data_IF_939279171453
#
_entry.id   IF_939279171453
#
_cell.length_a   1.000
_cell.length_b   1.000
_cell.length_c   1.000
_cell.angle_alpha   90.00
_cell.angle_beta   90.00
_cell.angle_gamma   90.00
#
_symmetry.space_group_name_H-M   'P 1'
#
loop_
_entity.id
_entity.type
_entity.pdbx_description
1 polymer ?
#
# COMPACT_ATOMS: atom_id res chain seq x y z
N UNK A 1 -37.52 -20.17 -4.80
CA UNK A 1 -36.80 -19.40 -3.53
C UNK A 1 -37.02 -18.03 -3.45
N UNK A 2 -37.94 -17.01 -1.99
CA UNK A 2 -38.24 -15.69 -2.09
C UNK A 2 -36.73 -15.43 -2.67
N UNK A 3 -36.88 -13.83 -3.04
CA UNK A 3 -35.30 -13.15 -3.05
C UNK A 3 -35.12 -12.68 -1.80
N UNK A 4 -36.14 -12.09 -0.88
CA UNK A 4 -35.75 -12.27 0.17
C UNK A 4 -34.52 -13.43 1.12
N UNK A 5 -34.91 -14.36 0.74
CA UNK A 5 -33.95 -15.53 1.34
C UNK A 5 -33.21 -16.23 0.82
N UNK A 6 -33.12 -15.63 -0.62
CA UNK A 6 -31.87 -15.64 -1.49
C UNK A 6 -30.29 -14.84 -1.04
N UNK A 7 -31.13 -13.37 -1.22
CA UNK A 7 -30.26 -12.52 -0.46
C UNK A 7 -29.49 -13.01 0.91
N UNK A 8 -30.51 -12.99 1.87
CA UNK A 8 -30.20 -13.80 3.27
C UNK A 8 -29.15 -14.75 2.94
N UNK A 9 -29.11 -15.83 2.39
CA UNK A 9 -28.24 -16.72 1.90
C UNK A 9 -26.82 -16.08 1.62
N UNK A 10 -26.87 -15.40 0.32
CA UNK A 10 -25.67 -14.39 0.23
C UNK A 10 -24.73 -13.86 0.99
N UNK A 11 -25.59 -13.01 1.86
CA UNK A 11 -25.47 -12.31 3.35
C UNK A 11 -24.12 -13.13 4.31
N UNK A 12 -25.23 -14.85 4.89
CA UNK A 12 -24.88 -15.72 5.42
C UNK A 12 -23.42 -16.38 4.68
N UNK A 13 -23.14 -16.28 3.81
CA UNK A 13 -21.75 -16.65 3.24
C UNK A 13 -20.39 -15.77 3.01
N UNK A 14 -21.38 -14.45 3.04
CA UNK A 14 -20.71 -13.36 2.94
C UNK A 14 -20.11 -13.02 4.50
N UNK A 15 -20.57 -13.43 5.45
CA UNK A 15 -20.27 -13.11 7.02
C UNK A 15 -19.02 -14.37 6.69
N UNK A 16 -19.89 -15.52 6.77
CA UNK A 16 -18.51 -17.03 6.74
C UNK A 16 -16.86 -16.30 5.92
N UNK A 17 -17.42 -15.93 4.37
CA UNK A 17 -16.30 -15.19 3.60
C UNK A 17 -15.47 -14.70 4.87
N UNK A 18 -15.67 -13.46 5.23
CA UNK A 18 -14.69 -12.43 6.12
C UNK A 18 -14.42 -13.14 7.00
N UNK A 19 -14.85 -14.77 7.53
CA UNK A 19 -14.04 -15.05 9.11
C UNK A 19 -13.45 -15.81 8.34
N UNK A 20 -13.42 -16.50 6.99
CA UNK A 20 -12.35 -17.50 6.36
C UNK A 20 -11.32 -16.79 5.59
N UNK A 21 -11.02 -15.58 4.97
CA UNK A 21 -9.81 -14.43 4.65
C UNK A 21 -8.81 -14.22 5.72
N UNK A 22 -9.41 -13.86 6.49
CA UNK A 22 -8.78 -13.84 8.26
C UNK A 22 -8.24 -14.44 8.69
N UNK A 23 -8.81 -15.93 8.62
CA UNK A 23 -8.47 -17.46 9.78
C UNK A 23 -7.41 -18.69 8.56
N UNK A 24 -7.78 -18.30 7.35
CA UNK A 24 -7.55 -19.67 6.67
C UNK A 24 -6.83 -19.13 4.79
N UNK A 25 -5.99 -19.70 4.27
CA UNK A 25 -5.24 -19.62 3.28
C UNK A 25 -6.33 -19.13 1.63
N UNK A 26 -5.79 -18.72 0.79
CA UNK A 26 -6.23 -18.36 -0.28
C UNK A 26 -7.07 -19.33 -1.14
N UNK A 27 -6.31 -20.60 -1.23
CA UNK A 27 -6.95 -22.04 -1.99
C UNK A 27 -7.68 -22.47 -1.02
N UNK A 28 -7.54 -22.61 -0.26
CA UNK A 28 -9.01 -23.47 0.85
C UNK A 28 -9.83 -22.70 0.86
N UNK A 29 -9.99 -20.87 1.07
CA UNK A 29 -11.12 -20.31 1.08
C UNK A 29 -11.77 -19.91 -0.70
N UNK A 30 -10.68 -20.42 -1.74
CA UNK A 30 -11.31 -20.53 -3.16
C UNK A 30 -12.04 -21.69 -3.63
N UNK A 31 -10.86 -23.28 -3.16
CA UNK A 31 -11.94 -24.38 -3.36
C UNK A 31 -13.38 -24.20 -2.42
N UNK A 32 -13.47 -23.87 -0.80
CA UNK A 32 -14.99 -23.74 -0.01
C UNK A 32 -15.57 -23.10 -0.85
N UNK A 33 -15.66 -21.73 -1.35
CA UNK A 33 -16.51 -20.97 -2.01
C UNK A 33 -16.94 -21.33 -3.50
N UNK A 34 -15.55 -22.09 -4.11
CA UNK A 34 -16.66 -22.59 -5.30
C UNK A 34 -17.23 -24.26 -4.86
N UNK A 35 -16.87 -24.47 -3.74
CA UNK A 35 -18.41 -25.91 -3.40
C UNK A 35 -19.52 -25.02 -3.16
N UNK A 36 -19.41 -23.88 -2.23
CA UNK A 36 -20.85 -23.15 -1.32
C UNK A 36 -21.59 -22.60 -2.37
N UNK A 37 -21.13 -21.77 -3.35
CA UNK A 37 -21.81 -21.41 -4.39
C UNK A 37 -21.11 -21.76 -5.50
N UNK A 38 -21.63 -23.05 -6.69
CA UNK A 38 -21.09 -23.21 -7.52
C UNK A 38 -20.99 -22.78 -8.48
N UNK A 39 -22.58 -22.09 -8.48
CA UNK A 39 -22.81 -20.79 -9.98
C UNK A 39 -21.76 -20.07 -10.11
N UNK A 40 -21.29 -19.78 -10.88
CA UNK A 40 -20.41 -18.55 -11.50
C UNK A 40 -21.31 -17.01 -10.77
N UNK A 41 -22.90 -16.80 -11.76
CA UNK A 41 -23.52 -15.88 -11.05
C UNK A 41 -23.93 -15.48 -9.97
N UNK A 42 -23.57 -16.74 -8.77
CA UNK A 42 -24.36 -16.44 -7.29
C UNK A 42 -23.02 -15.71 -6.91
N UNK A 43 -22.06 -15.86 -7.53
CA UNK A 43 -20.30 -15.77 -6.76
C UNK A 43 -20.10 -14.02 -7.49
N UNK A 44 -20.75 -13.97 -8.54
CA UNK A 44 -21.15 -12.65 -9.10
C UNK A 44 -21.82 -11.66 -8.25
N UNK A 45 -22.78 -12.20 -7.62
CA UNK A 45 -23.95 -11.20 -7.05
C UNK A 45 -23.40 -10.87 -5.26
N UNK A 46 -23.07 -12.38 -5.13
CA UNK A 46 -21.81 -12.09 -3.68
C UNK A 46 -21.40 -10.98 -3.60
N UNK A 47 -20.68 -10.55 -4.19
CA UNK A 47 -19.94 -9.16 -4.61
C UNK A 47 -20.47 -8.17 -4.21
N UNK A 48 -21.81 -8.13 -4.99
CA UNK A 48 -22.59 -6.83 -4.62
C UNK A 48 -23.25 -6.75 -3.20
N UNK A 49 -22.97 -8.11 -2.68
CA UNK A 49 -23.65 -8.60 -0.97
C UNK A 49 -22.41 -7.54 -0.39
N UNK A 50 -20.98 -8.14 -0.62
CA UNK A 50 -20.32 -7.58 -0.07
C UNK A 50 -19.68 -6.11 -0.15
N UNK A 51 -20.00 -5.35 -0.99
CA UNK A 51 -19.98 -4.11 -1.99
C UNK A 51 -21.07 -3.45 -0.82
N UNK A 52 -22.20 -4.17 -0.89
CA UNK A 52 -23.26 -2.99 0.23
C UNK A 52 -23.14 -3.31 1.41
N UNK A 53 -22.28 -4.63 2.16
CA UNK A 53 -21.57 -4.23 3.49
C UNK A 53 -20.40 -3.20 3.89
N UNK A 54 -20.14 -2.44 2.92
CA UNK A 54 -18.73 -1.62 3.14
C UNK A 54 -19.98 -0.33 3.64
N UNK A 55 -18.79 0.26 4.83
CA UNK A 55 -19.16 1.44 5.21
C UNK A 55 -18.92 2.52 4.47
N UNK A 56 -19.97 3.35 3.76
CA UNK A 56 -20.02 4.76 2.90
C UNK A 56 -19.22 5.88 3.22
N UNK A 57 -19.76 5.62 4.96
CA UNK A 57 -19.84 7.02 5.80
C UNK A 57 -17.85 7.15 5.91
N UNK A 58 -16.89 6.33 5.57
CA UNK A 58 -15.87 6.48 5.84
C UNK A 58 -15.16 6.45 4.72
N UNK A 59 -13.61 7.60 4.66
CA UNK A 59 -12.69 7.76 3.61
C UNK A 59 -12.22 6.45 2.83
N UNK A 60 -12.13 6.61 2.06
CA UNK A 60 -11.80 5.43 1.07
C UNK A 60 -10.18 4.64 0.82
N UNK A 61 -9.18 5.83 1.48
CA UNK A 61 -8.20 5.74 2.21
C UNK A 61 -8.06 4.59 3.44
N UNK A 62 -8.93 4.74 4.59
CA UNK A 62 -9.21 3.61 5.46
C UNK A 62 -9.73 2.46 5.45
N UNK A 63 -10.58 2.34 4.20
CA UNK A 63 -10.81 1.21 3.86
C UNK A 63 -9.88 0.15 3.00
N UNK A 64 -9.23 1.08 1.85
CA UNK A 64 -7.92 0.77 1.34
C UNK A 64 -6.58 0.63 1.82
N UNK A 65 -6.66 0.99 3.11
CA UNK A 65 -5.12 0.86 3.73
C UNK A 65 -4.37 0.07 3.97
N UNK A 66 -4.91 -1.28 3.09
CA UNK A 66 -3.89 -2.31 3.94
C UNK A 66 -3.60 -2.78 1.86
N UNK A 67 -4.36 -2.12 0.92
CA UNK A 67 -3.80 -2.51 -0.94
C UNK A 67 -2.43 -1.53 -0.53
N UNK A 68 -2.14 -0.84 0.14
CA UNK A 68 -0.83 -0.04 0.13
C UNK A 68 0.38 -0.69 1.36
N UNK A 69 0.67 -1.08 0.82
CA UNK A 69 2.72 -1.86 1.39
C UNK A 69 2.88 -0.29 1.97
N UNK A 70 2.96 -0.31 3.63
CA UNK A 70 4.08 0.78 3.68
C UNK A 70 5.36 0.75 3.05
N UNK A 71 5.47 1.68 2.70
CA UNK A 71 6.74 1.48 2.22
C UNK A 71 7.85 1.79 3.36
N UNK A 72 9.01 0.81 3.61
CA UNK A 72 9.54 0.23 4.82
C UNK A 72 10.17 1.54 5.39
N UNK A 73 10.05 2.24 6.92
CA UNK A 73 10.61 3.31 7.18
C UNK A 73 12.16 3.38 7.00
N UNK A 74 12.79 4.36 6.13
CA UNK A 74 14.36 3.81 5.65
C UNK A 74 14.44 4.48 6.94
N UNK A 75 15.24 4.12 7.77
CA UNK A 75 15.52 4.77 9.32
C UNK A 75 17.03 5.56 8.70
N UNK A 76 16.87 6.74 10.04
CA UNK A 76 18.08 7.72 9.39
C UNK A 76 19.09 6.88 9.09
N UNK A 77 19.40 8.03 7.63
CA UNK A 77 20.72 7.36 7.03
C UNK A 77 21.91 7.63 7.82
N UNK A 78 22.54 6.63 8.21
CA UNK A 78 23.94 7.14 9.15
C UNK A 78 24.61 8.16 8.52
N UNK A 79 25.42 8.78 9.28
CA UNK A 79 26.37 10.07 9.27
C UNK A 79 27.59 9.78 8.03
N UNK A 80 28.21 10.83 7.03
CA UNK A 80 28.58 10.21 5.76
C UNK A 80 28.01 10.46 4.83
N UNK A 81 26.53 10.85 4.67
CA UNK A 81 25.74 10.69 3.75
C UNK A 81 24.79 12.06 3.25
N UNK A 82 24.68 11.96 1.67
CA UNK A 82 24.35 13.87 2.05
C UNK A 82 22.76 14.12 2.82
N UNK A 83 22.04 12.73 2.78
CA UNK A 83 20.79 12.94 3.57
C UNK A 83 20.95 13.06 5.10
N UNK A 84 22.30 12.86 5.57
CA UNK A 84 22.65 12.59 6.79
C UNK A 84 23.16 14.15 7.54
N UNK A 85 23.90 15.05 6.24
CA UNK A 85 24.19 16.15 5.97
C UNK A 85 22.95 17.13 6.15
N UNK A 86 22.13 16.93 5.51
CA UNK A 86 20.92 17.82 5.34
C UNK A 86 19.91 17.86 6.58
N UNK A 87 19.84 16.60 7.43
CA UNK A 87 19.39 16.26 8.91
C UNK A 87 20.50 17.00 10.09
N UNK A 88 21.23 17.05 9.73
CA UNK A 88 22.13 17.91 10.81
C UNK A 88 21.49 19.72 10.72
N UNK A 89 21.19 20.20 9.50
CA UNK A 89 21.44 21.44 9.10
C UNK A 89 19.40 21.62 9.45
N UNK A 90 18.44 20.43 9.32
CA UNK A 90 17.32 20.57 9.53
C UNK A 90 17.41 20.92 11.37
N UNK A 91 18.40 20.13 12.01
CA UNK A 91 18.61 20.59 13.20
C UNK A 91 19.31 21.61 13.72
N UNK A 92 19.50 22.68 13.15
CA UNK A 92 20.55 23.60 13.10
C UNK A 92 21.94 23.21 13.85
N UNK A 93 22.04 22.00 14.02
CA UNK A 93 23.53 20.90 14.06
C UNK A 93 24.07 21.36 12.79
N UNK A 94 25.77 21.49 13.67
CA UNK A 94 26.74 21.77 12.27
C UNK A 94 26.79 20.38 11.82
N UNK A 95 27.50 20.00 10.68
CA UNK A 95 27.51 18.69 9.80
C UNK A 95 28.93 17.98 10.58
N UNK A 96 28.86 16.83 11.09
CA UNK A 96 30.15 16.10 10.81
C UNK A 96 30.75 16.77 9.85
N UNK A 97 32.52 16.23 9.91
CA UNK A 97 33.56 16.00 9.04
C UNK A 97 32.43 15.05 7.32
N UNK A 98 32.69 13.71 7.73
CA UNK A 98 31.56 12.96 6.62
C UNK A 98 30.70 13.30 6.37
N UNK A 99 29.51 14.02 7.41
CA UNK A 99 28.60 14.59 5.98
C UNK A 99 29.07 15.64 5.40
N UNK A 100 29.98 16.69 5.43
CA UNK A 100 30.58 17.90 4.70
C UNK A 100 30.98 17.51 3.65
N UNK A 101 31.82 16.41 3.73
CA UNK A 101 32.46 15.73 2.71
C UNK A 101 31.36 15.42 1.55
N UNK A 102 30.33 14.31 2.17
CA UNK A 102 29.68 13.72 1.18
C UNK A 102 28.40 14.92 0.58
N UNK A 103 28.19 15.63 1.24
CA UNK A 103 27.76 16.79 0.76
C UNK A 103 28.29 17.74 -0.60
N UNK A 104 29.25 17.91 -0.24
CA UNK A 104 30.15 18.13 -1.29
C UNK A 104 30.53 17.46 -2.77
N UNK A 105 30.75 16.48 -2.18
CA UNK A 105 30.38 15.44 -3.33
C UNK A 105 29.42 15.46 -4.38
N UNK A 106 28.41 15.61 -3.43
CA UNK A 106 26.84 15.14 -4.08
C UNK A 106 26.31 16.79 -5.05
N UNK A 107 26.45 17.91 -4.38
CA UNK A 107 26.79 19.20 -4.72
C UNK A 107 27.66 18.82 -6.61
N UNK A 108 28.63 18.78 -6.41
CA UNK A 108 29.65 18.42 -7.50
C UNK A 108 29.27 17.53 -8.43
N UNK A 109 28.58 16.58 -8.15
CA UNK A 109 27.95 15.47 -9.18
C UNK A 109 26.44 16.21 -9.67
N UNK A 110 25.44 16.81 -9.03
CA UNK A 110 24.77 17.66 -9.44
C UNK A 110 25.04 18.63 -10.17
N UNK A 111 25.81 19.14 -10.13
CA UNK A 111 26.53 20.42 -11.11
C UNK A 111 26.71 19.91 -12.24
N UNK A 112 27.76 18.71 -12.34
CA UNK A 112 28.13 18.10 -13.36
C UNK A 112 26.58 17.47 -13.87
N UNK A 113 26.25 16.94 -13.58
CA UNK A 113 24.83 16.34 -14.13
C UNK A 113 23.85 17.62 -14.70
N UNK A 114 23.77 18.61 -14.20
CA UNK A 114 23.34 19.58 -14.47
C UNK A 114 23.51 20.52 -15.92
N UNK A 115 25.03 20.46 -15.98
CA UNK A 115 25.62 20.84 -17.51
C UNK A 115 25.66 19.85 -18.50
N UNK A 116 25.70 18.89 -18.10
CA UNK A 116 25.52 17.52 -19.16
C UNK A 116 23.78 17.87 -19.50
N UNK A 117 23.09 17.67 -19.04
CA UNK A 117 21.51 17.89 -19.27
C UNK A 117 21.36 19.17 -20.40
N UNK A 118 22.06 20.44 -19.72
CA UNK A 118 22.23 21.60 -20.30
C UNK A 118 22.76 21.77 -21.69
N UNK A 119 23.74 20.65 -22.00
CA UNK A 119 24.51 20.85 -23.48
C UNK A 119 23.45 19.66 -24.05
N UNK A 120 22.16 18.62 -24.14
CA UNK A 120 21.94 17.77 -24.31
C UNK A 120 20.38 18.41 -24.76
N UNK A 121 20.01 19.69 -24.38
CA UNK A 121 18.82 20.38 -24.60
C UNK A 121 19.14 21.21 -25.48
N UNK A 122 18.11 21.11 -26.87
CA UNK A 122 18.57 21.56 -28.14
C UNK A 122 18.28 23.01 -28.00
#
# INVERSE_FOLDING_TARGET
>A
MDSSTYVDQLAAVAAELVVRVRDDDPQANARWLAATLPNPGDRERLLYVLAAAVPDDRPWLHLTAWTVTPRPARGPQPCGTPAAAKRHRERDEKPCEPCETAEREDWRLRKRDQRARHKTTP
#
